data_IF_589361886342
#
_entry.id   IF_589361886342
#
_cell.length_a   1.000
_cell.length_b   1.000
_cell.length_c   1.000
_cell.angle_alpha   90.00
_cell.angle_beta   90.00
_cell.angle_gamma   90.00
#
_symmetry.space_group_name_H-M   'P 1'
#
loop_
_entity.id
_entity.type
_entity.pdbx_description
1 polymer ?
#
# COMPACT_ATOMS: atom_id res chain seq x y z
N UNK A 1 27.70 19.34 7.25
CA UNK A 1 26.80 19.33 5.18
C UNK A 1 25.82 17.93 5.33
N UNK A 2 24.77 17.66 5.65
CA UNK A 2 23.90 16.84 5.99
C UNK A 2 23.94 16.33 4.30
N UNK A 3 23.99 15.36 3.42
CA UNK A 3 23.44 15.25 2.09
C UNK A 3 21.91 15.03 2.02
N UNK A 4 22.20 16.20 1.03
CA UNK A 4 20.58 16.43 -0.04
C UNK A 4 20.28 15.38 -0.34
N UNK A 5 20.45 14.25 -0.38
CA UNK A 5 20.30 12.81 -1.23
C UNK A 5 20.43 11.97 -0.32
N UNK A 6 19.85 11.39 0.56
CA UNK A 6 19.78 10.13 1.75
C UNK A 6 19.06 9.48 1.30
N UNK A 7 18.03 9.01 0.63
CA UNK A 7 17.50 8.16 -0.63
C UNK A 7 17.87 7.56 -0.84
N UNK A 8 17.92 6.09 -0.73
CA UNK A 8 19.34 5.01 -1.70
C UNK A 8 17.91 3.79 -2.16
N UNK A 9 18.39 3.15 -3.19
CA UNK A 9 17.30 2.83 -4.05
C UNK A 9 16.63 1.79 -3.14
N UNK A 10 16.86 1.20 -2.65
CA UNK A 10 16.52 0.19 -1.63
C UNK A 10 15.34 0.77 -0.58
N UNK A 11 15.70 1.90 0.32
CA UNK A 11 14.99 2.80 0.88
C UNK A 11 13.63 3.47 0.11
N UNK A 12 13.96 3.71 -0.86
CA UNK A 12 12.83 3.99 -1.63
C UNK A 12 11.50 2.70 -2.04
N UNK A 13 12.68 1.62 -2.49
CA UNK A 13 11.48 0.32 -2.67
C UNK A 13 11.04 0.06 -1.46
N UNK A 14 11.71 -0.09 -0.11
CA UNK A 14 11.13 -0.45 1.50
C UNK A 14 9.93 0.60 1.11
N UNK A 15 9.66 1.75 1.35
CA UNK A 15 9.68 3.09 1.48
C UNK A 15 8.11 2.73 0.90
N UNK A 16 8.26 2.19 -0.19
CA UNK A 16 7.18 2.40 -1.32
C UNK A 16 5.89 1.18 -0.54
N UNK A 17 6.97 0.38 -0.50
CA UNK A 17 6.28 -1.26 -0.40
C UNK A 17 5.91 -1.35 0.68
N UNK A 18 6.23 -0.71 1.95
CA UNK A 18 5.29 -0.43 3.54
C UNK A 18 4.43 0.65 3.26
N UNK A 19 4.55 1.43 2.25
CA UNK A 19 3.26 2.79 2.46
C UNK A 19 1.82 2.42 1.63
N UNK A 20 2.39 1.37 1.01
CA UNK A 20 1.27 0.83 0.22
C UNK A 20 0.30 -0.07 0.19
N UNK A 21 1.88 -1.33 1.40
CA UNK A 21 0.81 -2.53 1.88
C UNK A 21 0.95 -2.19 3.45
N UNK A 22 -0.47 -1.67 3.45
CA UNK A 22 -0.85 -1.39 4.89
C UNK A 22 -1.57 -2.44 5.34
N UNK A 23 -2.23 -2.22 6.41
CA UNK A 23 -3.39 -2.84 7.46
C UNK A 23 -4.60 -3.60 6.36
N UNK A 24 -5.01 -3.25 5.55
CA UNK A 24 -5.99 -3.38 4.38
C UNK A 24 -5.66 -4.30 3.68
N UNK A 25 -4.35 -5.05 3.50
CA UNK A 25 -4.37 -6.23 2.90
C UNK A 25 -4.92 -7.03 3.12
N UNK A 26 -5.48 -7.07 4.82
CA UNK A 26 -6.01 -8.31 5.59
C UNK A 26 -7.42 -8.78 4.98
N UNK A 27 -8.07 -7.35 4.95
CA UNK A 27 -9.24 -7.40 4.56
C UNK A 27 -9.60 -8.18 2.87
N UNK A 28 -8.40 -7.87 2.13
CA UNK A 28 -8.46 -7.44 0.47
C UNK A 28 -9.09 -8.42 -0.12
N UNK A 29 -8.40 -10.00 0.17
CA UNK A 29 -9.47 -11.24 -0.34
C UNK A 29 -10.94 -11.07 -0.04
N UNK A 30 -11.41 -10.79 0.67
CA UNK A 30 -12.87 -10.71 1.06
C UNK A 30 -13.42 -9.73 0.29
N UNK A 31 -13.11 -8.39 0.16
CA UNK A 31 -13.67 -7.18 -0.61
C UNK A 31 -13.16 -7.78 -2.20
N UNK A 32 -12.34 -7.97 -2.24
CA UNK A 32 -12.31 -8.79 -4.04
C UNK A 32 -13.65 -10.00 -4.14
N UNK A 33 -13.42 -11.18 -3.61
CA UNK A 33 -14.20 -12.04 -3.70
C UNK A 33 -15.48 -11.32 -3.33
N UNK A 34 -16.14 -10.91 -2.42
CA UNK A 34 -17.10 -9.92 -2.69
C UNK A 34 -17.92 -9.75 -4.43
N UNK A 35 -17.34 -9.12 -4.66
CA UNK A 35 -17.09 -8.50 -5.96
C UNK A 35 -16.94 -9.28 -7.32
N UNK A 36 -16.02 -10.39 -7.02
CA UNK A 36 -16.16 -10.88 -8.59
C UNK A 36 -15.27 -12.58 -7.70
N UNK A 37 -15.56 -12.51 -6.89
CA UNK A 37 -15.47 -14.70 -5.87
C UNK A 37 -13.78 -15.02 -6.12
N UNK A 38 -13.73 -15.82 -6.72
CA UNK A 38 -12.39 -16.76 -6.96
C UNK A 38 -12.04 -16.02 -8.34
N UNK A 39 -11.79 -14.58 -9.10
CA UNK A 39 -11.71 -14.04 -9.88
C UNK A 39 -10.57 -12.87 -9.35
N UNK A 40 -10.51 -12.77 -8.01
CA UNK A 40 -9.87 -11.50 -7.70
C UNK A 40 -8.19 -11.38 -7.69
N UNK A 41 -7.64 -12.50 -8.74
CA UNK A 41 -5.96 -12.22 -8.83
C UNK A 41 -6.03 -11.90 -10.10
N UNK A 42 -7.25 -12.21 -11.35
CA UNK A 42 -7.22 -11.53 -12.49
C UNK A 42 -7.25 -9.77 -12.27
N UNK A 43 -8.32 -9.57 -11.29
CA UNK A 43 -8.27 -8.03 -11.46
C UNK A 43 -7.33 -7.18 -10.90
N UNK A 44 -6.56 -7.80 -10.11
CA UNK A 44 -5.38 -7.41 -9.62
C UNK A 44 -4.01 -7.17 -10.70
N UNK A 45 -4.03 -8.08 -11.16
CA UNK A 45 -2.94 -7.97 -13.05
C UNK A 45 -3.76 -6.81 -13.75
N UNK A 46 -4.88 -6.53 -13.67
CA UNK A 46 -5.14 -5.98 -14.57
C UNK A 46 -5.01 -4.25 -13.95
N UNK A 47 -5.08 -3.97 -13.07
CA UNK A 47 -4.92 -3.21 -11.61
C UNK A 47 -3.82 -2.78 -11.60
N UNK A 48 -3.00 -3.45 -11.17
CA UNK A 48 -1.51 -3.29 -11.14
C UNK A 48 -0.49 -2.74 -12.56
N UNK A 49 -1.21 -3.20 -13.77
CA UNK A 49 -0.53 -2.37 -15.02
C UNK A 49 -1.20 -0.80 -15.20
N UNK A 50 -2.20 -1.00 -14.71
CA UNK A 50 -3.32 0.62 -14.72
C UNK A 50 -2.13 1.44 -13.60
N UNK A 51 -1.92 0.91 -12.33
CA UNK A 51 -0.85 1.65 -11.26
C UNK A 51 0.10 1.81 -11.71
N UNK A 52 0.94 0.73 -12.92
CA UNK A 52 1.98 1.09 -13.61
C UNK A 52 2.08 2.49 -14.18
N UNK A 53 1.27 2.70 -15.09
CA UNK A 53 0.89 3.73 -16.31
C UNK A 53 0.88 4.52 -14.82
N UNK A 54 -0.12 4.72 -13.76
CA UNK A 54 -0.07 5.94 -13.08
C UNK A 54 1.32 6.86 -12.34
N UNK A 55 1.80 5.12 -12.13
CA UNK A 55 2.94 5.92 -11.04
C UNK A 55 4.16 6.62 -11.61
N UNK A 56 4.34 5.91 -13.14
CA UNK A 56 5.12 5.89 -14.29
C UNK A 56 4.75 7.70 -14.36
N UNK A 57 3.58 8.25 -14.79
CA UNK A 57 3.14 9.57 -15.17
C UNK A 57 3.58 10.55 -14.00
N UNK A 58 3.57 10.10 -12.41
CA UNK A 58 3.87 11.02 -11.65
C UNK A 58 5.42 10.86 -11.26
N UNK A 59 6.05 9.90 -11.69
CA UNK A 59 7.51 9.95 -11.84
C UNK A 59 7.90 10.81 -13.18
N UNK A 60 7.46 11.24 -14.07
CA UNK A 60 7.97 11.96 -15.29
C UNK A 60 7.36 13.13 -14.74
N UNK A 61 6.33 13.39 -13.99
CA UNK A 61 6.44 14.97 -13.44
C UNK A 61 7.69 15.59 -12.45
N UNK A 62 8.07 14.79 -11.57
CA UNK A 62 9.07 14.87 -10.88
C UNK A 62 10.47 15.05 -11.47
N UNK A 63 10.62 13.97 -12.70
CA UNK A 63 11.77 14.07 -13.72
C UNK A 63 12.01 15.53 -14.68
N UNK A 64 10.56 15.67 -14.57
CA UNK A 64 10.61 17.11 -16.06
C UNK A 64 10.51 17.94 -15.03
N UNK A 65 10.87 18.10 -14.08
CA UNK A 65 10.48 19.15 -13.33
C UNK A 65 11.90 19.63 -12.22
N UNK A 66 12.67 18.81 -12.24
CA UNK A 66 14.48 18.74 -12.11
C UNK A 66 14.38 17.70 -10.70
N UNK A 67 13.36 17.11 -10.45
CA UNK A 67 13.41 16.54 -8.76
C UNK A 67 13.42 17.33 -7.92
N UNK A 68 12.41 18.53 -8.39
CA UNK A 68 12.11 19.65 -7.33
C UNK A 68 11.14 18.82 -5.91
N UNK A 69 11.11 19.50 -5.06
CA UNK A 69 9.79 19.28 -3.87
C UNK A 69 8.65 19.48 -3.96
N UNK A 70 7.40 18.76 -4.05
CA UNK A 70 6.06 18.84 -4.81
C UNK A 70 5.92 20.23 -4.43
N UNK A 71 5.92 20.71 -3.72
CA UNK A 71 4.96 22.47 -3.62
C UNK A 71 5.65 23.11 -4.22
N UNK A 72 7.19 23.15 -4.88
CA UNK A 72 7.56 24.04 -5.72
C UNK A 72 7.16 23.78 -6.93
N UNK A 73 7.01 22.43 -7.32
CA UNK A 73 6.81 21.68 -8.72
C UNK A 73 4.78 22.39 -9.48
N UNK A 74 4.23 22.24 -8.00
CA UNK A 74 2.93 22.51 -8.15
C UNK A 74 3.06 24.31 -8.04
N UNK A 75 3.59 25.19 -7.48
CA UNK A 75 3.33 26.85 -7.70
C UNK A 75 4.30 27.06 -8.92
N UNK A 76 5.37 26.29 -8.99
CA UNK A 76 6.07 27.15 -10.57
C UNK A 76 4.86 27.00 -11.88
N UNK A 77 4.21 25.68 -11.67
CA UNK A 77 3.21 24.82 -12.56
C UNK A 77 1.90 26.14 -12.39
N UNK A 78 1.30 26.09 -11.80
CA UNK A 78 0.38 26.46 -11.27
C UNK A 78 -0.15 27.78 -11.04
N UNK A 79 1.19 28.57 -10.47
CA UNK A 79 0.98 30.19 -10.17
C UNK A 79 0.93 29.92 -8.46
N UNK A 80 0.92 30.85 -7.60
CA UNK A 80 1.34 30.88 -6.04
C UNK A 80 -0.16 30.92 -5.13
N UNK A 81 -1.31 31.05 -6.06
CA UNK A 81 -2.53 30.80 -5.42
C UNK A 81 -2.93 29.90 -5.92
N UNK A 82 -3.55 28.98 -6.62
CA UNK A 82 -4.11 27.62 -7.34
C UNK A 82 -2.77 26.81 -6.25
N UNK A 83 -1.78 27.05 -6.75
CA UNK A 83 -1.02 26.04 -6.24
C UNK A 83 -0.64 25.86 -5.14
N UNK A 84 -0.88 26.76 -4.12
CA UNK A 84 -1.02 26.88 -2.76
C UNK A 84 -2.69 25.99 -2.07
N UNK A 85 -3.72 26.00 -3.23
CA UNK A 85 -5.20 24.99 -3.11
C UNK A 85 -4.83 23.98 -3.68
N UNK A 86 -4.08 23.64 -4.49
CA UNK A 86 -3.19 22.12 -4.74
C UNK A 86 -2.81 21.72 -3.71
N UNK A 87 -2.16 22.12 -2.93
CA UNK A 87 -1.06 21.54 -2.00
C UNK A 87 -1.81 21.55 -0.60
N UNK A 88 -2.45 22.37 -0.47
CA UNK A 88 -3.62 21.99 0.66
C UNK A 88 -4.69 20.93 0.74
N UNK A 89 -5.19 20.90 -0.43
CA UNK A 89 -5.65 19.82 -0.71
C UNK A 89 -5.43 18.54 -0.68
N UNK A 90 -3.90 18.28 -1.15
CA UNK A 90 -3.28 17.07 -0.91
C UNK A 90 -2.62 16.97 0.31
N UNK A 91 -2.25 17.84 1.28
CA UNK A 91 -2.19 17.77 2.90
C UNK A 91 -3.50 17.09 3.39
N UNK A 92 -4.47 17.87 2.95
CA UNK A 92 -6.07 17.22 3.55
C UNK A 92 -6.00 16.23 3.22
N UNK A 93 -5.86 15.63 1.96
CA UNK A 93 -5.84 14.20 1.80
C UNK A 93 -5.42 13.18 2.70
N UNK A 94 -4.05 13.67 2.64
CA UNK A 94 -3.41 12.57 2.84
C UNK A 94 -3.69 12.41 4.67
N UNK A 95 -3.77 13.56 5.28
CA UNK A 95 -4.00 13.35 6.61
C UNK A 95 -6.02 12.44 6.74
N UNK A 96 -6.71 13.07 5.91
CA UNK A 96 -7.80 11.81 6.45
C UNK A 96 -7.12 10.45 5.74
N UNK A 97 -6.57 10.15 4.89
CA UNK A 97 -6.10 9.27 4.59
C UNK A 97 -5.57 8.44 5.45
N UNK A 98 -4.64 8.80 6.16
CA UNK A 98 -3.68 8.36 7.34
C UNK A 98 -4.43 8.06 8.58
N UNK A 99 -5.28 9.19 8.79
CA UNK A 99 -6.40 9.07 10.08
C UNK A 99 -7.66 8.00 9.77
N UNK A 100 -7.97 7.76 8.30
CA UNK A 100 -8.30 6.18 8.27
C UNK A 100 -8.11 5.26 8.22
N UNK A 101 -6.39 5.38 8.05
CA UNK A 101 -5.34 4.10 7.83
C UNK A 101 -5.55 3.61 9.58
N UNK A 102 -5.09 4.19 10.09
CA UNK A 102 -4.60 4.43 11.70
C UNK A 102 -6.16 3.86 12.31
N UNK A 103 -7.53 4.39 12.25
CA UNK A 103 -8.64 3.87 12.63
C UNK A 103 -8.66 2.18 12.49
N UNK A 104 -8.58 1.88 11.34
CA UNK A 104 -8.81 0.64 10.50
C UNK A 104 -7.52 -0.52 12.03
N UNK A 105 -6.00 0.37 11.66
CA UNK A 105 -5.01 -0.54 12.06
C UNK A 105 -5.24 -0.66 14.16
N UNK A 106 -6.18 0.45 14.55
CA UNK A 106 -6.27 0.23 15.95
C UNK A 106 -7.83 -0.70 16.15
N UNK A 107 -8.41 -1.00 14.92
CA UNK A 107 -9.99 -1.91 15.36
C UNK A 107 -8.96 -3.34 15.05
N UNK A 108 -8.19 -3.51 14.21
CA UNK A 108 -7.71 -4.77 14.44
C UNK A 108 -6.58 -5.13 15.69
N UNK A 109 -5.73 -4.35 16.02
CA UNK A 109 -5.24 -4.41 17.30
C UNK A 109 -5.70 -4.66 18.26
N UNK A 110 -7.16 -4.70 18.49
CA UNK A 110 -8.37 -4.21 19.61
C UNK A 110 -8.71 -5.67 19.27
N UNK A 111 -9.02 -5.77 18.32
CA UNK A 111 -9.99 -7.28 17.87
C UNK A 111 -9.27 -8.75 18.62
N UNK A 112 -7.75 -8.52 17.64
CA UNK A 112 -6.97 -9.71 17.97
C UNK A 112 -6.37 -9.53 18.79
N UNK A 113 -5.49 -8.51 19.96
CA UNK A 113 -4.54 -8.42 20.70
C UNK A 113 -5.09 -7.51 21.98
N UNK A 114 -5.59 -6.54 22.00
CA UNK A 114 -6.11 -6.00 23.09
C UNK A 114 -7.67 -5.63 23.29
N UNK A 115 -8.30 -6.56 23.40
CA UNK A 115 -9.72 -6.28 23.25
C UNK A 115 -10.67 -5.64 23.95
N UNK A 116 -9.64 -5.65 25.85
CA UNK A 116 -10.24 -4.99 26.66
C UNK A 116 -9.91 -3.28 26.59
N UNK A 117 -8.91 -3.26 25.49
CA UNK A 117 -8.71 -1.94 25.98
C UNK A 117 -9.00 -0.67 25.11
N UNK A 118 -9.14 0.43 25.23
CA UNK A 118 -10.19 1.60 24.59
C UNK A 118 -9.53 1.82 23.45
N UNK A 119 -10.11 1.97 22.22
CA UNK A 119 -9.74 2.86 21.05
C UNK A 119 -9.32 3.85 20.84
N UNK A 120 -9.47 4.82 21.83
CA UNK A 120 -9.28 6.21 21.84
C UNK A 120 -7.34 6.19 22.67
N UNK A 121 -7.62 5.19 23.45
CA UNK A 121 -6.37 5.01 24.51
C UNK A 121 -5.04 4.42 23.08
N UNK A 122 -5.55 3.60 22.64
CA UNK A 122 -4.29 3.21 21.32
C UNK A 122 -4.45 3.82 19.95
N UNK A 123 -5.13 4.51 19.77
CA UNK A 123 -4.72 5.86 19.28
C UNK A 123 -3.93 6.72 19.67
N UNK A 124 -4.03 7.21 20.64
CA UNK A 124 -3.25 8.57 21.35
C UNK A 124 -1.66 7.84 21.46
N UNK A 125 -1.59 6.56 21.95
CA UNK A 125 -0.38 5.86 22.29
C UNK A 125 0.10 5.92 20.61
N UNK A 126 -0.67 5.47 19.50
CA UNK A 126 0.21 5.19 18.21
C UNK A 126 0.52 6.75 17.88
N UNK A 127 -0.18 8.00 17.68
CA UNK A 127 -0.05 9.11 17.45
C UNK A 127 1.16 9.71 18.10
N UNK A 128 1.08 9.28 19.58
CA UNK A 128 2.80 9.85 20.33
C UNK A 128 3.92 8.92 20.07
N UNK A 129 3.67 7.82 19.52
CA UNK A 129 4.84 6.84 19.12
C UNK A 129 4.77 7.81 17.59
N UNK A 130 4.58 7.59 16.46
CA UNK A 130 4.16 8.11 15.46
C UNK A 130 5.10 10.07 15.13
N UNK A 131 4.63 10.49 16.67
CA UNK A 131 5.54 12.03 16.83
C UNK A 131 6.36 11.97 17.49
N UNK A 132 6.94 10.80 18.20
CA UNK A 132 8.42 10.52 18.57
C UNK A 132 9.31 10.44 17.21
N UNK A 133 9.03 9.57 16.59
CA UNK A 133 9.49 9.41 15.24
C UNK A 133 9.81 10.25 14.03
N UNK A 134 9.02 11.25 14.00
CA UNK A 134 8.99 12.25 13.33
C UNK A 134 10.21 13.63 13.28
N UNK A 135 10.71 13.52 15.03
CA UNK A 135 11.64 14.34 15.53
C UNK A 135 12.91 13.52 14.66
N UNK A 136 13.12 12.44 14.22
CA UNK A 136 14.50 11.67 13.88
C UNK A 136 14.54 12.69 12.52
N UNK A 137 13.72 13.64 12.15
CA UNK A 137 13.61 13.60 10.47
C UNK A 137 13.37 12.75 9.39
N UNK A 138 13.27 12.98 7.81
CA UNK A 138 12.84 12.04 7.35
C UNK A 138 14.03 11.04 6.92
N UNK A 139 15.29 11.33 6.95
CA UNK A 139 16.09 10.54 6.70
C UNK A 139 15.77 9.19 7.75
N UNK A 140 15.49 9.35 9.06
CA UNK A 140 15.26 7.97 10.06
C UNK A 140 14.15 7.44 9.83
N UNK A 141 12.72 7.79 9.28
CA UNK A 141 12.07 7.13 8.92
C UNK A 141 11.98 6.89 7.40
N UNK A 142 13.00 7.16 6.50
CA UNK A 142 13.41 6.10 4.96
C UNK A 142 14.17 5.22 5.64
N UNK A 143 15.19 5.26 7.02
CA UNK A 143 15.64 3.84 7.16
C UNK A 143 14.97 2.96 8.06
N UNK A 144 13.86 3.34 9.27
CA UNK A 144 13.04 2.89 9.79
C UNK A 144 12.26 2.21 8.96
N UNK A 145 11.77 2.26 7.91
CA UNK A 145 10.71 1.52 6.88
C UNK A 145 12.06 0.23 6.03
N UNK A 146 12.98 0.61 6.26
CA UNK A 146 14.02 -0.49 5.78
C UNK A 146 14.10 -1.87 6.55
N UNK A 147 14.16 -1.56 7.84
CA UNK A 147 13.87 -2.55 8.77
C UNK A 147 12.21 -3.06 9.26
N UNK A 148 11.36 -2.21 9.14
CA UNK A 148 10.27 -2.45 8.78
C UNK A 148 9.55 -3.24 7.67
N UNK A 149 10.01 -3.36 6.54
CA UNK A 149 10.22 -3.96 5.71
C UNK A 149 10.36 -5.54 5.89
N UNK A 150 11.50 -5.92 6.36
CA UNK A 150 12.66 -6.85 6.97
C UNK A 150 10.97 -7.66 7.84
N UNK A 151 11.01 -7.07 8.94
CA UNK A 151 10.20 -7.36 10.26
C UNK A 151 8.48 -7.81 9.73
N UNK A 152 7.86 -7.34 8.47
CA UNK A 152 6.98 -7.24 8.39
C UNK A 152 6.58 -8.46 7.54
N UNK A 153 7.71 -8.36 6.22
CA UNK A 153 7.57 -9.33 5.33
C UNK A 153 8.24 -10.72 5.71
N UNK A 154 9.18 -10.67 6.77
CA UNK A 154 9.84 -12.64 6.70
C UNK A 154 8.55 -13.31 7.56
N UNK A 155 7.86 -12.97 8.83
CA UNK A 155 6.44 -13.91 9.13
C UNK A 155 5.77 -13.85 7.98
N UNK A 156 5.27 -12.88 7.21
CA UNK A 156 4.00 -13.43 6.46
C UNK A 156 4.25 -14.28 4.99
N UNK A 157 6.05 -14.32 4.83
CA UNK A 157 6.12 -14.97 3.93
C UNK A 157 6.16 -16.91 4.59
N UNK A 158 6.41 -17.15 5.63
CA UNK A 158 6.00 -17.75 6.57
C UNK A 158 4.51 -18.58 6.68
N UNK A 159 3.83 -18.07 6.80
CA UNK A 159 2.05 -17.92 6.59
C UNK A 159 1.76 -18.19 5.05
N UNK A 160 2.19 -17.84 4.58
CA UNK A 160 2.14 -17.94 2.83
C UNK A 160 2.18 -19.00 2.37
N UNK A 161 3.46 -19.85 2.46
CA UNK A 161 4.08 -21.33 2.83
C UNK A 161 3.52 -22.32 3.11
N UNK A 162 3.06 -21.92 4.25
CA UNK A 162 1.95 -22.77 5.10
C UNK A 162 0.41 -23.08 4.27
N UNK A 163 -0.07 -21.34 4.33
CA UNK A 163 -1.07 -21.34 3.41
C UNK A 163 -1.40 -22.19 2.04
N UNK A 164 -0.07 -22.07 1.19
CA UNK A 164 0.56 -22.76 0.06
C UNK A 164 0.35 -24.21 0.60
N UNK A 165 0.82 -25.04 1.05
CA UNK A 165 0.50 -26.23 1.35
C UNK A 165 -0.46 -27.08 1.84
N UNK A 166 -1.31 -26.22 2.33
CA UNK A 166 -2.28 -26.73 3.15
C UNK A 166 -4.03 -26.33 2.03
N UNK A 167 -3.43 -25.47 1.42
CA UNK A 167 -4.45 -24.86 0.58
C UNK A 167 -5.45 -25.67 -0.94
N UNK A 168 -6.53 -25.76 -0.74
CA UNK A 168 -7.10 -26.28 -2.26
C UNK A 168 -7.15 -25.50 -3.31
N UNK A 169 -6.40 -25.89 -4.67
CA UNK A 169 -6.28 -24.99 -5.73
C UNK A 169 -7.85 -25.20 -6.60
N UNK A 170 -8.63 -26.38 -6.17
CA UNK A 170 -9.66 -26.80 -6.59
C UNK A 170 -10.61 -25.29 -6.45
N UNK A 171 -10.54 -24.79 -5.31
CA UNK A 171 -11.24 -23.47 -4.76
C UNK A 171 -11.23 -22.23 -5.64
N UNK A 172 -9.84 -22.29 -6.72
CA UNK A 172 -10.17 -21.16 -7.29
C UNK A 172 -11.30 -21.12 -8.79
N UNK A 173 -11.24 -22.04 -8.49
CA UNK A 173 -12.63 -22.69 -9.79
C UNK A 173 -13.69 -22.28 -9.66
N UNK A 174 -15.07 -22.37 -10.41
CA UNK A 174 -14.25 -22.21 -11.64
C UNK A 174 -13.59 -20.36 -12.06
N UNK A 175 -13.03 -19.86 -13.19
CA UNK A 175 -12.38 -18.91 -13.46
C UNK A 175 -13.57 -18.43 -14.50
N UNK A 176 -13.52 -16.73 -14.54
CA UNK A 176 -13.86 -15.91 -14.78
C UNK A 176 -15.51 -15.93 -15.83
N UNK A 177 -16.56 -16.48 -14.18
CA UNK A 177 -17.77 -16.43 -14.45
C UNK A 177 -18.34 -15.17 -14.04
N UNK A 178 -17.70 -14.05 -13.92
CA UNK A 178 -18.79 -13.00 -13.13
C UNK A 178 -19.28 -12.39 -14.97
N UNK A 179 -20.01 -11.38 -14.21
CA UNK A 179 -20.36 -10.43 -15.27
C UNK A 179 -19.17 -9.29 -15.71
N UNK A 180 -18.65 -8.89 -16.71
CA UNK A 180 -17.92 -7.99 -17.12
C UNK A 180 -18.26 -6.35 -16.41
N UNK A 181 -19.49 -5.66 -16.08
CA UNK A 181 -19.39 -4.98 -15.27
C UNK A 181 -18.58 -5.55 -13.87
N UNK A 182 -18.65 -6.69 -13.00
CA UNK A 182 -18.18 -7.02 -11.83
C UNK A 182 -16.87 -6.54 -12.11
N UNK A 183 -16.17 -7.04 -12.76
CA UNK A 183 -14.51 -6.86 -13.34
C UNK A 183 -14.20 -5.28 -13.10
N UNK A 184 -14.80 -4.40 -14.05
CA UNK A 184 -14.64 -3.13 -14.00
C UNK A 184 -14.58 -2.26 -12.65
N UNK A 185 -16.21 -2.86 -11.94
CA UNK A 185 -15.88 -2.29 -10.39
C UNK A 185 -14.64 -2.85 -9.75
N UNK A 186 -14.45 -3.99 -9.61
CA UNK A 186 -13.55 -5.02 -9.22
C UNK A 186 -12.69 -4.08 -9.37
N UNK A 187 -12.10 -3.77 -10.38
CA UNK A 187 -10.75 -2.98 -11.10
C UNK A 187 -10.59 -1.53 -10.59
N UNK A 188 -11.63 -1.12 -10.33
CA UNK A 188 -11.73 0.56 -9.62
C UNK A 188 -11.48 0.32 -8.21
N UNK A 189 -12.13 0.02 -7.68
CA UNK A 189 -11.92 -0.71 -6.11
C UNK A 189 -10.38 -1.06 -5.59
N UNK A 190 -9.79 -1.95 -7.12
CA UNK A 190 -8.61 -2.41 -6.46
C UNK A 190 -7.54 -1.29 -6.98
N UNK A 191 -7.58 -0.47 -7.91
CA UNK A 191 -7.01 1.00 -8.07
C UNK A 191 -6.44 1.66 -6.87
N UNK A 192 -7.79 1.96 -6.15
CA UNK A 192 -7.93 2.39 -4.88
C UNK A 192 -6.76 1.51 -3.64
N UNK A 193 -6.40 0.58 -3.81
CA UNK A 193 -5.81 -0.47 -3.06
C UNK A 193 -4.20 -0.08 -3.44
N UNK A 194 -3.37 0.51 -4.14
CA UNK A 194 -2.69 0.61 -4.65
C UNK A 194 -2.23 2.16 -4.44
N UNK A 195 -3.00 2.96 -3.49
CA UNK A 195 -2.52 4.51 -2.50
C UNK A 195 -1.43 4.04 -1.64
N UNK A 196 -0.81 4.87 -1.18
CA UNK A 196 0.60 5.27 -0.65
C UNK A 196 1.75 5.19 -1.24
N UNK A 197 1.66 4.80 -2.86
CA UNK A 197 2.29 5.36 -3.91
C UNK A 197 2.87 6.44 -4.15
N UNK A 198 1.97 7.60 -3.37
CA UNK A 198 1.73 8.80 -3.48
C UNK A 198 3.26 9.38 -2.75
N UNK A 199 3.65 8.77 -1.99
CA UNK A 199 5.12 8.95 -1.28
C UNK A 199 6.16 9.38 -1.92
N UNK A 200 5.82 8.83 -3.03
CA UNK A 200 7.13 9.04 -4.67
C UNK A 200 7.26 10.86 -4.42
N UNK A 201 6.30 11.81 -4.65
CA UNK A 201 6.75 13.03 -4.50
C UNK A 201 6.76 13.36 -3.51
N UNK A 202 7.04 13.56 -2.26
CA UNK A 202 7.34 13.44 -1.43
C UNK A 202 8.95 12.92 -0.93
N UNK A 203 9.68 11.54 -1.64
CA UNK A 203 10.74 11.12 -1.68
C UNK A 203 11.75 11.25 -2.71
N UNK A 204 10.97 10.88 -3.68
CA UNK A 204 12.11 11.34 -5.33
C UNK A 204 13.01 13.06 -5.67
N UNK A 205 12.42 13.63 -4.75
CA UNK A 205 13.27 15.41 -4.79
C UNK A 205 14.89 14.43 -3.79
N UNK A 206 15.22 13.46 -3.13
CA UNK A 206 15.70 13.38 -1.92
C UNK A 206 16.68 12.18 -2.63
N UNK A 207 17.07 11.69 -3.50
CA UNK A 207 17.49 10.41 -4.15
C UNK A 207 18.55 10.39 -4.45
N UNK A 208 19.38 9.63 -4.08
CA UNK A 208 20.68 9.61 -4.48
C UNK A 208 21.32 9.07 -6.24
N UNK A 209 20.53 8.17 -6.75
CA UNK A 209 20.98 8.00 -7.95
C UNK A 209 19.20 7.62 -8.69
N UNK A 210 18.88 9.24 -9.50
CA UNK A 210 18.16 9.64 -10.13
C UNK A 210 17.67 8.71 -11.74
N UNK A 211 18.95 8.09 -12.55
CA UNK A 211 18.57 6.94 -13.20
C UNK A 211 18.12 5.81 -13.28
N UNK A 212 17.83 5.19 -11.58
CA UNK A 212 17.84 4.40 -11.58
C UNK A 212 15.97 4.14 -11.13
N UNK A 213 15.15 5.57 -10.90
CA UNK A 213 14.50 5.28 -10.24
C UNK A 213 12.93 4.53 -10.81
N UNK A 214 13.00 4.75 -12.40
CA UNK A 214 12.10 4.18 -13.09
C UNK A 214 11.95 2.27 -12.68
N UNK A 215 12.92 2.35 -12.35
CA UNK A 215 13.38 0.28 -12.52
C UNK A 215 12.55 0.32 -11.05
N UNK A 216 13.50 1.44 -10.01
CA UNK A 216 12.75 1.15 -8.61
C UNK A 216 11.55 0.87 -8.38
N UNK A 217 10.62 2.00 -9.21
CA UNK A 217 9.30 1.94 -9.03
C UNK A 217 8.25 1.15 -9.66
N UNK A 218 8.78 0.21 -10.78
CA UNK A 218 8.28 -0.90 -11.57
C UNK A 218 8.70 -2.33 -10.31
N UNK A 219 9.54 -2.50 -9.96
CA UNK A 219 10.20 -3.46 -9.25
C UNK A 219 9.56 -3.21 -7.89
N UNK A 220 9.08 -2.28 -7.39
CA UNK A 220 8.30 -1.85 -6.08
C UNK A 220 6.43 -2.23 -5.99
N UNK A 221 6.49 -1.43 -7.38
CA UNK A 221 4.62 -2.18 -7.49
C UNK A 221 4.55 -3.62 -8.01
N UNK A 222 5.40 -4.27 -9.02
CA UNK A 222 5.84 -5.61 -9.26
C UNK A 222 5.62 -6.48 -8.13
N UNK A 223 6.42 -6.35 -6.89
CA UNK A 223 6.64 -7.24 -5.88
C UNK A 223 5.23 -6.58 -5.15
N UNK A 224 4.80 -5.44 -5.10
CA UNK A 224 3.11 -5.06 -4.42
C UNK A 224 2.00 -5.99 -5.07
N UNK A 225 2.17 -6.40 -6.57
CA UNK A 225 1.14 -6.79 -7.30
C UNK A 225 1.48 -8.52 -6.70
N UNK A 226 2.55 -8.91 -7.10
CA UNK A 226 2.93 -10.11 -6.49
C UNK A 226 1.88 -10.32 -5.32
N UNK A 227 2.59 -9.59 -4.32
CA UNK A 227 2.09 -9.76 -2.86
C UNK A 227 0.53 -10.06 -2.26
N UNK A 228 0.00 -9.16 -3.36
CA UNK A 228 -1.91 -8.91 -3.67
C UNK A 228 -1.90 -10.22 -3.64
N UNK A 229 -1.49 -10.65 -5.22
CA UNK A 229 -2.18 -12.43 -5.91
C UNK A 229 -1.85 -13.07 -5.18
N UNK A 230 -0.50 -13.27 -4.50
CA UNK A 230 -0.77 -14.18 -3.28
C UNK A 230 -1.17 -13.92 -2.30
N UNK A 231 -1.71 -13.38 -1.65
CA UNK A 231 -2.82 -13.15 -0.45
C UNK A 231 -4.23 -13.76 -1.07
N UNK A 232 -4.04 -12.94 -1.57
CA UNK A 232 -5.79 -13.55 -2.36
C UNK A 232 -5.82 -14.96 -2.96
N UNK A 233 -5.48 -15.47 -3.86
CA UNK A 233 -5.44 -16.66 -4.10
C UNK A 233 -4.89 -17.63 -3.08
N UNK A 234 -4.20 -17.45 -2.05
CA UNK A 234 -4.06 -18.43 -1.17
C UNK A 234 -5.54 -18.08 0.07
N UNK A 235 -5.84 -17.02 0.10
CA UNK A 235 -7.20 -16.58 1.13
C UNK A 235 -7.91 -17.32 0.49
N UNK A 236 -8.60 -17.90 -0.58
CA UNK A 236 -9.20 -18.71 -1.42
C UNK A 236 -9.26 -20.13 -1.65
N UNK A 237 -7.83 -20.21 -2.06
CA UNK A 237 -7.77 -21.77 -1.68
C UNK A 237 -7.73 -22.65 -0.02
N UNK A 238 -7.55 -21.73 0.50
CA UNK A 238 -7.82 -22.17 1.94
C UNK A 238 -8.93 -22.09 2.82
N UNK A 239 -10.13 -21.21 2.60
CA UNK A 239 -11.19 -21.40 2.55
C UNK A 239 -12.39 -21.08 1.90
N UNK A 240 -12.28 -21.14 0.42
CA UNK A 240 -13.37 -20.54 -0.82
C UNK A 240 -13.35 -19.45 -0.87
N UNK A 241 -13.71 -19.00 -1.78
CA UNK A 241 -14.29 -17.69 -1.92
C UNK A 241 -15.25 -17.53 -1.20
N UNK A 242 -16.28 -18.09 -1.06
CA UNK A 242 -17.86 -18.17 -0.20
C UNK A 242 -17.66 -18.17 1.16
N UNK A 243 -16.93 -18.60 2.19
CA UNK A 243 -16.59 -18.66 3.36
C UNK A 243 -15.42 -17.07 3.31
N UNK A 244 -14.33 -16.56 2.54
CA UNK A 244 -14.02 -16.07 2.63
C UNK A 244 -14.58 -14.31 2.45
N UNK A 245 -15.78 -14.21 1.68
CA UNK A 245 -16.67 -13.07 1.86
C UNK A 245 -17.43 -12.85 3.34
N UNK A 246 -17.64 -14.03 4.14
CA UNK A 246 -18.09 -13.63 5.45
C UNK A 246 -16.93 -13.29 6.51
N UNK A 247 -15.42 -13.74 6.14
CA UNK A 247 -14.48 -13.07 6.89
C UNK A 247 -13.85 -11.60 6.91
N UNK A 248 -13.87 -10.88 8.02
CA UNK A 248 -13.75 -9.07 7.97
C UNK A 248 -11.81 -9.49 7.70
N UNK A 249 -11.49 -10.28 7.98
CA UNK A 249 -9.71 -10.52 7.65
C UNK A 249 -9.26 -11.76 7.46
N UNK A 250 -9.26 -12.06 6.49
CA UNK A 250 -9.35 -13.93 5.80
C UNK A 250 -7.23 -13.62 5.82
N UNK A 251 -6.98 -12.48 6.07
CA UNK A 251 -5.11 -12.76 5.60
C UNK A 251 -4.88 -13.10 7.04
N UNK A 252 -5.31 -13.12 8.44
CA UNK A 252 -4.93 -12.44 9.46
C UNK A 252 -5.45 -14.19 9.95
N UNK A 253 -7.03 -14.77 9.50
CA UNK A 253 -7.22 -15.79 9.77
C UNK A 253 -6.55 -17.07 9.52
N UNK A 254 -5.42 -16.75 8.28
CA UNK A 254 -4.77 -18.04 7.86
C UNK A 254 -3.51 -17.92 8.98
N UNK A 255 -3.18 -17.06 9.62
CA UNK A 255 -1.75 -17.23 10.49
C UNK A 255 -2.30 -17.97 11.78
#
# INVERSE_FOLDING_TARGET
MRDENFVTSYSLFATIVTSVIGVSVFSYASDLADIVGNDGWIVIIISALINFGLIYIMYLIIKFNNYNEFYKIVNDNFGKYLGKIIVLSFIIYNVIYISNGLRVFVEEMKLYLLEKTPTEFLIIISVIVASYLIRGEVDTLVKFNEVVFWVSFIPVIFVLLFAFYQGDFTNLLPVLQNKPSSYVTATWATINRFKGTEIIFLLLPFMKKKNKTSKILFNSLFFIGIFYILVVILSVTMFSAEQVKLMLWPGITMI
#
